data_IF_853498098312
#
_entry.id   IF_853498098312
#
_cell.length_a   1.000
_cell.length_b   1.000
_cell.length_c   1.000
_cell.angle_alpha   90.00
_cell.angle_beta   90.00
_cell.angle_gamma   90.00
#
_symmetry.space_group_name_H-M   'P 1'
#
loop_
_entity.id
_entity.type
_entity.pdbx_description
1 polymer ?
#
# COMPACT_ATOMS: atom_id res chain seq x y z
N UNK A 1 -22.39 9.58 0.33
CA UNK A 1 -21.73 11.16 0.14
C UNK A 1 -20.48 10.57 -0.73
N UNK A 2 -20.00 10.84 -1.28
CA UNK A 2 -18.78 10.43 -1.92
C UNK A 2 -17.28 11.64 -1.43
N UNK A 3 -16.44 11.14 -1.09
CA UNK A 3 -15.65 12.25 0.01
C UNK A 3 -14.35 12.27 -1.22
N UNK A 4 -13.92 13.46 -1.78
CA UNK A 4 -12.90 13.82 -2.85
C UNK A 4 -11.71 13.89 -1.91
N UNK A 5 -10.84 13.17 -2.74
CA UNK A 5 -9.77 13.86 -1.94
C UNK A 5 -8.21 13.90 -2.73
N UNK A 6 -7.85 15.58 -2.70
CA UNK A 6 -6.81 15.35 -3.16
C UNK A 6 -5.56 16.31 -3.02
N UNK A 7 -4.31 15.66 -3.67
CA UNK A 7 -3.13 16.29 -2.73
C UNK A 7 -2.78 17.39 -3.56
N UNK A 8 -2.47 18.20 -2.03
CA UNK A 8 -2.17 19.90 -2.74
C UNK A 8 -0.56 20.20 -1.61
N UNK A 9 0.74 20.24 -2.50
CA UNK A 9 1.43 20.82 -1.73
C UNK A 9 1.79 19.85 -0.30
N UNK A 10 1.88 18.36 -1.05
CA UNK A 10 1.91 17.35 0.52
C UNK A 10 1.25 16.71 2.12
N UNK A 11 -0.38 18.20 1.34
CA UNK A 11 -1.60 17.99 2.14
C UNK A 11 -2.26 17.18 1.39
N UNK A 12 -3.25 16.90 1.86
CA UNK A 12 -4.46 16.64 1.46
C UNK A 12 -5.71 17.77 1.93
N UNK A 13 -6.26 17.99 0.56
CA UNK A 13 -7.72 18.62 0.52
C UNK A 13 -8.75 17.44 0.39
N UNK A 14 -9.54 17.69 1.58
CA UNK A 14 -10.45 16.86 1.28
C UNK A 14 -11.78 18.00 0.87
N UNK A 15 -12.80 17.51 0.01
CA UNK A 15 -14.07 18.25 -0.14
C UNK A 15 -15.21 17.66 0.20
N UNK A 16 -16.24 18.31 0.70
CA UNK A 16 -17.49 17.50 0.26
C UNK A 16 -18.35 17.43 -0.56
N UNK A 17 -18.37 18.11 -1.73
CA UNK A 17 -18.95 18.48 -2.53
C UNK A 17 -17.54 18.88 -3.59
N UNK A 18 -17.78 18.01 -4.63
CA UNK A 18 -17.00 18.32 -5.92
C UNK A 18 -18.20 18.57 -7.03
N UNK A 19 -18.07 19.61 -7.84
CA UNK A 19 -18.53 20.03 -8.94
C UNK A 19 -18.00 20.52 -10.35
N UNK A 20 -17.90 19.76 -11.25
CA UNK A 20 -17.62 20.21 -12.37
C UNK A 20 -17.76 21.43 -13.42
N UNK A 21 -16.71 22.24 -13.48
CA UNK A 21 -16.85 23.24 -14.08
C UNK A 21 -18.00 22.95 -15.41
N UNK A 22 -19.07 23.73 -16.03
CA UNK A 22 -20.07 23.87 -16.76
C UNK A 22 -19.05 23.76 -18.59
N UNK A 23 -17.66 24.39 -18.66
CA UNK A 23 -16.94 24.09 -19.30
C UNK A 23 -15.87 22.95 -19.71
N UNK A 24 -15.99 22.05 -18.48
CA UNK A 24 -15.14 21.15 -18.25
C UNK A 24 -13.45 21.14 -17.94
N UNK A 25 -13.30 22.07 -17.92
CA UNK A 25 -12.02 22.85 -17.47
C UNK A 25 -11.68 22.77 -16.09
N UNK A 26 -12.43 22.61 -15.59
CA UNK A 26 -11.46 22.90 -14.19
C UNK A 26 -13.11 22.24 -13.09
N UNK A 27 -12.68 21.54 -12.15
CA UNK A 27 -12.92 21.03 -10.96
C UNK A 27 -13.42 22.35 -9.62
N UNK A 28 -14.60 22.64 -8.95
CA UNK A 28 -15.05 23.59 -8.38
C UNK A 28 -15.29 22.60 -7.26
N UNK A 29 -14.28 23.03 -5.93
CA UNK A 29 -14.05 21.75 -4.51
C UNK A 29 -15.07 22.90 -3.81
N UNK A 30 -15.83 22.68 -2.89
CA UNK A 30 -16.93 23.05 -1.77
C UNK A 30 -16.98 22.50 -0.74
N UNK A 31 -16.70 22.99 0.24
CA UNK A 31 -16.85 22.99 2.02
C UNK A 31 -15.39 21.92 2.29
N UNK A 32 -14.76 22.29 2.08
CA UNK A 32 -12.72 22.14 1.59
C UNK A 32 -12.65 22.18 2.81
N UNK A 33 -11.81 20.79 3.74
CA UNK A 33 -10.67 20.96 4.97
C UNK A 33 -9.65 20.93 4.38
N UNK A 34 -8.47 21.35 4.84
CA UNK A 34 -6.99 20.79 4.55
C UNK A 34 -7.07 20.01 5.48
N UNK A 35 -6.26 19.03 5.49
CA UNK A 35 -5.92 18.19 6.42
C UNK A 35 -4.79 18.21 7.04
N UNK A 36 -4.41 18.11 8.11
CA UNK A 36 -2.90 18.13 8.42
C UNK A 36 -1.98 17.32 8.20
N UNK A 37 -0.55 17.35 8.34
CA UNK A 37 0.22 17.04 7.05
C UNK A 37 0.62 15.62 7.95
N UNK A 38 0.02 14.62 7.31
CA UNK A 38 0.56 13.57 8.18
C UNK A 38 1.29 12.73 7.03
N UNK A 39 2.52 12.72 7.63
CA UNK A 39 3.80 11.64 6.11
C UNK A 39 3.37 10.86 6.22
N UNK A 40 3.56 10.34 4.51
CA UNK A 40 3.17 8.95 4.11
C UNK A 40 1.97 8.80 4.43
N UNK A 41 0.57 9.98 4.49
CA UNK A 41 -0.79 9.49 4.88
C UNK A 41 -1.49 9.09 3.64
N UNK A 42 -1.28 9.07 2.43
CA UNK A 42 -2.36 8.75 0.99
C UNK A 42 -1.73 7.47 0.85
N UNK A 43 -0.25 7.26 0.86
CA UNK A 43 0.56 5.85 0.91
C UNK A 43 -0.09 4.64 1.98
N UNK A 44 -0.17 5.32 2.94
CA UNK A 44 -0.92 4.37 3.76
C UNK A 44 -2.40 4.16 4.05
N UNK A 45 -3.37 5.44 3.25
CA UNK A 45 -4.43 5.02 3.11
C UNK A 45 -4.94 4.04 1.63
N UNK A 46 -4.08 4.44 1.05
CA UNK A 46 -4.02 3.69 -0.50
C UNK A 46 -3.88 2.20 0.27
N UNK A 47 -2.62 1.72 0.86
CA UNK A 47 -3.05 0.54 1.46
C UNK A 47 -3.62 -0.03 2.53
N UNK A 48 -4.36 0.68 2.95
CA UNK A 48 -5.63 0.13 3.99
C UNK A 48 -6.61 -0.22 3.56
N UNK A 49 -7.15 0.65 1.98
CA UNK A 49 -8.17 0.82 1.34
C UNK A 49 -8.26 -0.03 0.22
N UNK A 50 -6.87 -0.13 -0.22
CA UNK A 50 -6.93 -0.86 -1.78
C UNK A 50 -7.60 -2.29 -1.64
N UNK A 51 -8.62 -2.91 -2.06
CA UNK A 51 -8.93 -4.78 -2.79
C UNK A 51 -7.92 -5.16 -2.71
N UNK A 52 -6.74 -4.65 -3.77
CA UNK A 52 -5.28 -5.30 -4.14
C UNK A 52 -3.87 -4.32 -3.89
N UNK A 53 -3.20 -4.72 -3.70
CA UNK A 53 -1.64 -3.63 -3.63
C UNK A 53 -0.69 -4.87 -3.78
N UNK A 54 -0.07 -4.36 -4.84
CA UNK A 54 1.19 -4.76 -5.59
C UNK A 54 2.58 -4.17 -4.69
N UNK A 55 3.54 -4.67 -4.18
CA UNK A 55 4.55 -3.35 -3.80
C UNK A 55 5.79 -3.39 -4.58
N UNK A 56 5.72 -1.80 -4.73
CA UNK A 56 6.97 -1.97 -5.80
C UNK A 56 8.58 -1.42 -4.56
N UNK A 57 9.88 -2.37 -5.05
CA UNK A 57 10.91 -2.43 -4.67
C UNK A 57 11.69 -1.18 -5.73
N UNK A 58 12.98 -0.51 -5.21
CA UNK A 58 14.15 0.12 -5.81
C UNK A 58 14.70 -1.00 -7.18
N UNK A 59 15.76 -0.82 -8.05
CA UNK A 59 16.20 -1.25 -9.33
C UNK A 59 17.56 -2.17 -8.03
N UNK A 60 17.74 -1.38 -6.86
CA UNK A 60 19.08 -2.37 -5.65
C UNK A 60 17.67 -3.06 -4.71
N UNK A 61 16.52 -3.44 -4.71
CA UNK A 61 16.00 -4.09 -3.62
C UNK A 61 15.87 -3.99 -2.74
N UNK A 62 16.88 -2.57 -1.99
CA UNK A 62 17.22 -2.14 -0.94
C UNK A 62 15.35 -1.50 -0.05
N UNK A 63 15.08 -0.61 -0.83
CA UNK A 63 13.66 0.48 -0.35
C UNK A 63 12.25 -0.13 -0.86
N UNK A 64 11.57 -0.02 -0.21
CA UNK A 64 9.79 0.03 -0.80
C UNK A 64 9.63 1.59 -1.51
N UNK A 65 9.24 1.43 -2.63
CA UNK A 65 9.51 3.01 -3.52
C UNK A 65 7.90 3.11 -4.11
N UNK A 66 6.64 2.42 -3.49
CA UNK A 66 5.63 2.35 -4.05
C UNK A 66 4.69 1.10 -4.00
N UNK A 67 3.47 1.56 -4.33
CA UNK A 67 2.57 0.23 -4.40
C UNK A 67 1.51 0.80 -5.81
N UNK A 68 1.22 -0.55 -6.58
CA UNK A 68 0.04 -0.84 -6.96
C UNK A 68 -1.11 -1.34 -6.58
N UNK A 69 -2.03 -0.41 -6.76
CA UNK A 69 -3.43 -0.65 -6.21
C UNK A 69 -4.48 -0.70 -6.64
N UNK A 70 -5.21 -1.29 -6.63
CA UNK A 70 -6.89 -1.83 -7.69
C UNK A 70 -7.13 -2.98 -7.32
N UNK A 71 -7.71 -3.47 -8.65
CA UNK A 71 -8.53 -4.43 -8.31
C UNK A 71 -7.94 -6.02 -8.91
N UNK A 72 -6.73 -5.57 -8.93
CA UNK A 72 -5.46 -7.03 -9.63
C UNK A 72 -5.36 -7.56 -10.89
N UNK A 73 -4.80 -7.99 -10.61
CA UNK A 73 -5.31 -8.83 -12.21
C UNK A 73 -5.62 -10.48 -12.44
N UNK A 74 -5.69 -10.72 -13.74
CA UNK A 74 -6.07 -12.22 -13.79
C UNK A 74 -4.61 -13.02 -14.24
N UNK A 75 -4.73 -13.80 -13.32
CA UNK A 75 -3.70 -14.92 -13.03
C UNK A 75 -3.19 -15.79 -14.58
N UNK A 76 -4.21 -16.03 -14.95
CA UNK A 76 -3.98 -17.47 -16.21
C UNK A 76 -3.58 -16.22 -17.42
N UNK A 77 -3.77 -15.05 -17.62
CA UNK A 77 -3.33 -13.78 -18.84
C UNK A 77 -2.55 -12.77 -18.53
N UNK A 78 -2.37 -12.68 -17.09
CA UNK A 78 -1.42 -11.96 -16.73
C UNK A 78 -1.87 -10.05 -16.99
N UNK A 79 -3.27 -10.09 -17.14
CA UNK A 79 -3.88 -8.88 -17.74
C UNK A 79 -4.60 -8.14 -16.42
N UNK A 80 -4.44 -6.96 -16.65
CA UNK A 80 -5.25 -6.16 -14.98
C UNK A 80 -6.60 -6.07 -15.03
N UNK A 81 -7.57 -6.95 -13.98
CA UNK A 81 -8.83 -6.48 -14.62
C UNK A 81 -9.47 -5.35 -14.19
N UNK A 82 -9.17 -4.74 -14.66
CA UNK A 82 -10.03 -2.88 -14.21
C UNK A 82 -8.60 -1.72 -14.49
N UNK A 83 -7.68 -1.56 -15.68
CA UNK A 83 -6.41 -0.61 -15.80
C UNK A 83 -7.11 0.81 -15.32
N UNK A 84 -8.43 1.33 -15.72
CA UNK A 84 -8.88 2.49 -15.31
C UNK A 84 -9.41 2.73 -13.72
N UNK A 85 -8.98 1.65 -12.60
CA UNK A 85 -9.05 1.82 -11.41
C UNK A 85 -8.12 1.72 -10.84
N UNK A 86 -6.95 1.08 -11.50
CA UNK A 86 -5.09 0.87 -11.26
C UNK A 86 -4.94 2.13 -11.13
N UNK A 87 -4.18 2.21 -9.53
CA UNK A 87 -3.98 3.52 -8.91
C UNK A 87 -2.78 3.71 -8.99
N UNK A 88 -1.04 4.19 -8.99
CA UNK A 88 0.10 4.15 -9.04
C UNK A 88 0.25 4.96 -7.34
N UNK A 89 0.84 4.34 -6.66
CA UNK A 89 1.16 4.96 -5.00
C UNK A 89 2.82 5.63 -5.10
N UNK A 90 3.22 6.35 -5.37
CA UNK A 90 5.01 6.49 -4.59
C UNK A 90 4.88 6.65 -3.27
N UNK A 91 5.97 6.55 -2.83
CA UNK A 91 6.15 6.39 -1.31
C UNK A 91 6.95 7.48 -1.11
N UNK A 92 6.59 8.76 -0.82
CA UNK A 92 7.66 9.92 -0.32
C UNK A 92 8.45 9.65 1.23
N UNK A 93 8.16 8.66 2.00
CA UNK A 93 8.19 8.34 3.26
C UNK A 93 8.86 6.96 3.30
N UNK A 94 9.59 6.59 4.00
CA UNK A 94 9.85 5.02 4.52
C UNK A 94 9.07 4.07 5.22
N UNK A 95 8.46 3.33 4.13
CA UNK A 95 7.29 2.49 4.59
C UNK A 95 8.01 1.05 5.04
N UNK A 96 8.51 0.24 5.72
CA UNK A 96 8.83 -1.12 5.60
C UNK A 96 7.47 -2.31 6.00
N UNK A 97 8.47 -3.42 6.09
CA UNK A 97 7.36 -4.59 6.49
C UNK A 97 6.36 -4.42 7.95
N UNK A 98 7.45 -3.79 8.89
CA UNK A 98 6.34 -3.39 10.32
C UNK A 98 5.00 -3.00 9.94
N UNK A 99 5.27 -1.39 8.83
CA UNK A 99 4.21 -0.94 8.37
C UNK A 99 3.08 -2.09 7.40
N UNK A 100 3.60 -2.66 7.00
CA UNK A 100 2.72 -3.58 6.39
C UNK A 100 2.40 -4.42 7.42
N UNK A 101 2.28 -5.56 8.39
CA UNK A 101 2.19 -5.93 9.13
C UNK A 101 1.34 -5.42 10.25
N UNK A 102 1.30 -4.02 9.86
CA UNK A 102 0.49 -3.27 11.00
C UNK A 102 -0.87 -2.90 10.46
N UNK A 103 -0.63 -2.65 9.02
CA UNK A 103 -1.66 -2.95 7.85
C UNK A 103 -2.54 -4.06 7.58
N UNK A 104 -1.88 -4.97 7.39
CA UNK A 104 -2.70 -6.34 7.66
C UNK A 104 -2.94 -6.49 8.83
N UNK A 105 -2.67 -6.01 9.71
CA UNK A 105 -3.59 -6.54 11.06
C UNK A 105 -4.83 -5.64 11.35
N UNK A 106 -4.44 -4.46 10.22
CA UNK A 106 -6.04 -3.74 10.27
C UNK A 106 -7.01 -3.96 9.49
N UNK A 107 -6.38 -4.56 8.48
CA UNK A 107 -7.26 -5.20 7.09
C UNK A 107 -7.85 -6.25 7.69
N UNK A 108 -7.32 -7.39 8.63
CA UNK A 108 -7.99 -8.56 9.28
C UNK A 108 -9.19 -8.10 9.91
N UNK A 109 -8.54 -7.55 11.02
CA UNK A 109 -10.16 -7.00 12.12
C UNK A 109 -10.85 -5.79 11.45
N UNK A 110 -10.78 -5.38 10.25
CA UNK A 110 -11.99 -4.49 9.67
C UNK A 110 -12.98 -5.84 8.97
N UNK A 111 -12.22 -6.65 8.40
CA UNK A 111 -13.13 -7.96 7.60
C UNK A 111 -13.56 -8.61 8.80
N UNK A 112 -13.42 -8.85 9.78
CA UNK A 112 -13.41 -9.63 10.77
C UNK A 112 -15.11 -8.83 11.83
N UNK A 113 -14.52 -7.34 11.55
CA UNK A 113 -15.58 -6.48 11.96
C UNK A 113 -17.05 -6.28 11.12
N UNK A 114 -16.50 -6.83 9.84
CA UNK A 114 -17.71 -6.58 8.54
C UNK A 114 -18.24 -8.41 8.35
N UNK A 115 -17.69 -9.24 8.65
CA UNK A 115 -18.04 -10.41 8.58
C UNK A 115 -19.07 -11.43 9.40
N UNK A 116 -19.44 -10.28 10.09
CA UNK A 116 -19.95 -10.88 11.26
C UNK A 116 -21.60 -12.10 10.87
N UNK A 117 -22.27 -13.18 11.44
CA UNK A 117 -23.03 -13.62 11.06
C UNK A 117 -24.30 -13.16 11.82
N UNK A 118 -25.02 -13.53 11.00
CA UNK A 118 -26.84 -12.93 10.67
C UNK A 118 -27.44 -13.61 11.68
N UNK A 119 -27.34 -14.87 12.51
CA UNK A 119 -27.86 -15.58 13.14
C UNK A 119 -28.03 -15.02 14.69
N UNK A 120 -29.61 -15.15 15.12
CA UNK A 120 -30.13 -14.26 16.54
C UNK A 120 -29.79 -14.88 17.53
N UNK A 121 -28.76 -15.82 17.74
CA UNK A 121 -27.77 -16.37 19.16
C UNK A 121 -26.38 -15.35 19.09
N UNK A 122 -26.43 -15.11 17.58
CA UNK A 122 -25.09 -14.07 17.59
C UNK A 122 -24.99 -12.80 17.87
N UNK A 123 -25.83 -12.18 18.21
CA UNK A 123 -26.40 -10.86 18.06
C UNK A 123 -25.38 -9.99 18.86
N UNK A 124 -25.67 -10.82 20.22
CA UNK A 124 -24.85 -10.12 21.76
C UNK A 124 -23.45 -10.69 21.32
N UNK A 125 -22.69 -11.55 21.41
CA UNK A 125 -21.14 -12.02 20.58
C UNK A 125 -20.89 -11.31 20.18
N UNK A 126 -22.09 -11.06 18.52
CA UNK A 126 -21.15 -10.23 17.65
C UNK A 126 -20.66 -8.95 17.90
N UNK A 127 -21.94 -8.23 19.16
CA UNK A 127 -21.68 -6.60 19.62
C UNK A 127 -20.43 -6.60 20.34
N UNK A 128 -20.00 -7.62 21.59
CA UNK A 128 -18.83 -7.64 22.01
C UNK A 128 -18.04 -7.85 20.85
N UNK A 129 -17.85 -8.60 19.84
CA UNK A 129 -16.50 -8.91 18.83
C UNK A 129 -16.68 -7.58 18.04
N UNK A 130 -17.75 -6.93 17.69
CA UNK A 130 -17.72 -5.46 17.30
C UNK A 130 -17.02 -4.50 17.81
N UNK A 131 -17.02 -4.09 18.95
CA UNK A 131 -16.29 -3.47 20.08
C UNK A 131 -14.88 -3.63 20.29
N UNK A 132 -14.38 -4.82 20.50
CA UNK A 132 -13.35 -5.63 20.16
C UNK A 132 -12.39 -5.28 18.74
N UNK A 133 -12.96 -5.54 17.84
CA UNK A 133 -12.63 -4.85 16.67
C UNK A 133 -12.61 -3.13 16.21
N UNK A 134 -13.40 -2.45 16.85
CA UNK A 134 -13.28 -1.31 16.92
C UNK A 134 -12.04 -0.61 17.66
N UNK A 135 -11.79 -1.42 18.77
CA UNK A 135 -10.40 -0.80 19.49
C UNK A 135 -9.30 -1.50 18.96
N UNK A 136 -9.18 -2.32 18.75
CA UNK A 136 -8.28 -3.06 17.85
C UNK A 136 -8.06 -1.80 16.68
N UNK A 137 -9.02 -2.05 15.94
CA UNK A 137 -9.11 -1.16 14.52
C UNK A 137 -8.69 0.91 14.88
N UNK A 138 -8.86 1.27 15.62
CA UNK A 138 -8.43 2.01 16.43
C UNK A 138 -7.39 1.97 17.03
N UNK A 139 -6.37 1.21 17.71
CA UNK A 139 -5.52 1.35 18.31
C UNK A 139 -4.34 1.06 17.13
N UNK A 140 -4.26 0.27 16.27
CA UNK A 140 -3.42 0.40 14.95
C UNK A 140 -3.40 1.34 14.15
N UNK A 141 -4.38 1.71 13.70
CA UNK A 141 -4.52 3.25 12.92
C UNK A 141 -4.23 3.99 13.61
N UNK A 142 -4.02 4.41 14.95
CA UNK A 142 -3.30 5.61 15.62
C UNK A 142 -1.53 5.23 15.75
N UNK A 143 -1.49 3.53 15.84
CA UNK A 143 0.14 3.63 15.50
C UNK A 143 0.43 3.59 14.27
N UNK A 144 -0.03 3.20 13.51
CA UNK A 144 0.40 3.80 11.81
C UNK A 144 0.52 5.52 11.51
N UNK A 145 -0.49 6.18 12.07
CA UNK A 145 -0.89 7.60 11.45
C UNK A 145 0.60 8.20 12.79
N UNK A 146 0.57 7.59 13.97
CA UNK A 146 1.73 8.53 14.80
C UNK A 146 2.89 8.17 14.86
N UNK A 147 3.26 7.26 14.08
CA UNK A 147 4.44 6.71 13.80
C UNK A 147 5.24 7.93 12.68
N UNK A 148 6.22 8.06 12.91
CA UNK A 148 7.18 9.07 12.66
C UNK A 148 8.32 8.09 11.56
N UNK A 149 8.02 8.95 10.42
CA UNK A 149 8.70 8.19 8.86
C UNK A 149 9.68 9.06 8.76
N UNK A 150 10.92 8.81 7.85
CA UNK A 150 12.10 9.58 7.17
C UNK A 150 11.29 9.84 6.29
N UNK A 151 12.10 11.28 5.47
CA UNK A 151 11.42 11.27 4.22
C UNK A 151 12.35 10.35 3.10
N UNK A 152 12.02 9.59 2.52
CA UNK A 152 12.89 9.15 0.65
C UNK A 152 12.41 10.01 -0.05
N UNK A 153 13.46 10.18 -1.44
CA UNK A 153 13.44 10.61 -2.46
C UNK A 153 12.76 9.36 -3.49
N UNK A 154 11.34 10.51 -4.19
CA UNK A 154 10.62 9.61 -5.13
C UNK A 154 11.61 8.92 -6.18
N UNK A 155 11.96 7.76 -6.17
CA UNK A 155 12.64 6.78 -7.28
C UNK A 155 11.45 6.06 -7.87
N UNK A 156 11.89 5.65 -9.39
CA UNK A 156 11.22 5.19 -10.40
C UNK A 156 10.88 4.07 -10.53
N UNK A 157 10.12 2.96 -10.45
CA UNK A 157 9.95 1.49 -10.72
C UNK A 157 10.34 0.96 -11.94
N UNK A 158 10.49 -0.50 -12.57
CA UNK A 158 10.95 -0.64 -13.58
C UNK A 158 9.79 -0.38 -14.37
N UNK A 159 8.22 -0.59 -14.25
CA UNK A 159 7.30 -0.23 -15.14
C UNK A 159 6.25 -0.08 -14.57
N UNK A 160 5.48 1.22 -14.84
CA UNK A 160 4.40 1.80 -14.54
C UNK A 160 2.97 1.03 -14.54
N UNK A 161 2.11 0.46 -13.75
CA UNK A 161 0.88 0.46 -13.78
C UNK A 161 0.56 -1.22 -14.87
N UNK A 162 1.97 -1.95 -14.60
CA UNK A 162 1.59 -3.28 -14.45
C UNK A 162 1.84 -3.97 -13.61
N UNK A 163 0.88 -5.19 -13.30
CA UNK A 163 0.96 -6.42 -12.29
C UNK A 163 1.63 -6.87 -12.42
N UNK A 164 2.48 -7.99 -11.37
CA UNK A 164 2.71 -9.30 -11.44
C UNK A 164 4.62 -8.68 -11.67
N UNK A 165 5.34 -7.68 -11.31
CA UNK A 165 6.29 -7.39 -11.59
C UNK A 165 7.51 -8.23 -10.78
N UNK A 166 7.13 -8.62 -9.31
CA UNK A 166 7.95 -9.13 -8.34
C UNK A 166 7.86 -10.60 -8.43
N UNK A 167 9.24 -10.93 -8.58
CA UNK A 167 9.61 -12.04 -8.68
C UNK A 167 9.26 -13.26 -7.50
N UNK A 168 8.63 -14.36 -7.95
CA UNK A 168 8.06 -15.31 -6.81
C UNK A 168 8.49 -15.44 -5.59
N UNK A 169 9.95 -15.77 -5.44
CA UNK A 169 11.10 -15.66 -4.37
C UNK A 169 11.26 -14.78 -3.65
N UNK A 170 10.65 -13.95 -4.63
CA UNK A 170 10.69 -12.68 -3.22
C UNK A 170 9.70 -12.05 -2.52
N UNK A 171 8.79 -12.73 -2.87
CA UNK A 171 7.42 -12.56 -2.53
C UNK A 171 7.10 -13.21 -1.11
N UNK A 172 6.72 -12.70 0.53
CA UNK A 172 6.40 -12.72 1.13
C UNK A 172 4.33 -12.48 1.93
N UNK A 173 4.52 -13.87 1.87
CA UNK A 173 3.19 -14.29 2.30
C UNK A 173 2.56 -13.92 3.87
N UNK A 174 1.53 -13.24 3.67
CA UNK A 174 1.10 -12.64 5.52
C UNK A 174 0.96 -13.78 6.28
N UNK A 175 1.12 -15.45 5.92
CA UNK A 175 1.13 -16.12 6.84
C UNK A 175 -0.11 -17.10 7.30
N UNK A 176 -1.34 -16.03 6.83
CA UNK A 176 -2.77 -16.66 6.98
C UNK A 176 -2.92 -18.17 5.92
N UNK A 177 -3.97 -18.99 6.59
CA UNK A 177 -4.43 -19.98 5.66
C UNK A 177 -5.20 -19.13 4.53
N UNK A 178 -5.16 -19.62 3.37
CA UNK A 178 -6.24 -19.32 2.16
C UNK A 178 -7.86 -19.65 2.55
N UNK A 179 -7.99 -20.43 2.94
CA UNK A 179 -9.68 -20.57 3.41
C UNK A 179 -9.92 -19.44 4.29
N UNK A 180 -9.35 -18.56 5.10
CA UNK A 180 -9.68 -17.28 5.50
C UNK A 180 -9.64 -16.30 4.88
N UNK A 181 -8.81 -16.24 4.36
CA UNK A 181 -8.35 -15.16 3.03
C UNK A 181 -9.58 -14.76 2.04
N UNK A 182 -9.87 -16.11 1.50
CA UNK A 182 -11.12 -16.21 0.30
C UNK A 182 -12.86 -15.31 0.90
N UNK A 183 -12.68 -15.48 2.75
CA UNK A 183 -13.91 -14.90 3.06
C UNK A 183 -13.64 -13.61 3.19
N UNK A 184 -12.44 -13.01 3.39
CA UNK A 184 -11.74 -11.48 4.05
C UNK A 184 -12.25 -10.67 2.80
N UNK A 185 -12.89 -9.45 3.26
CA UNK A 185 -13.36 -7.96 2.51
C UNK A 185 -12.69 -7.71 2.04
N UNK A 186 -11.45 -7.51 3.11
CA UNK A 186 -10.00 -6.97 2.69
C UNK A 186 -8.91 -7.58 2.86
N UNK A 187 -8.17 -8.50 0.92
CA UNK A 187 -7.29 -9.42 1.39
C UNK A 187 -5.96 -8.68 1.92
N UNK A 188 -5.12 -9.68 2.23
CA UNK A 188 -4.02 -8.74 2.93
C UNK A 188 -2.81 -8.84 2.30
N UNK A 189 -2.10 -7.89 2.41
CA UNK A 189 -0.68 -7.29 1.23
C UNK A 189 -0.01 -8.85 1.93
N UNK A 190 0.72 -9.11 0.55
CA UNK A 190 2.18 -9.50 0.22
C UNK A 190 3.38 -8.69 0.20
N UNK A 191 4.36 -9.00 1.17
CA UNK A 191 5.25 -7.74 1.41
C UNK A 191 6.64 -8.57 0.61
N UNK A 192 7.45 -7.63 0.27
CA UNK A 192 8.59 -7.99 -1.02
C UNK A 192 9.91 -8.00 -0.02
N UNK A 193 10.84 -9.51 -0.27
CA UNK A 193 12.19 -9.30 0.81
C UNK A 193 12.80 -8.32 0.43
N UNK A 194 13.33 -7.58 0.78
CA UNK A 194 14.05 -6.50 0.68
C UNK A 194 15.83 -6.97 0.46
N UNK A 195 16.70 -6.58 0.04
CA UNK A 195 18.05 -6.91 0.08
C UNK A 195 19.15 -5.92 1.45
N UNK A 196 19.60 -6.46 1.93
CA UNK A 196 20.27 -5.45 2.86
C UNK A 196 21.24 -4.99 2.07
N UNK A 197 21.29 -2.98 3.02
CA UNK A 197 21.94 -2.12 2.05
C UNK A 197 23.39 -2.01 1.99
N UNK A 198 24.29 -2.76 2.40
CA UNK A 198 25.02 -3.46 1.80
C UNK A 198 25.62 -3.50 0.95
N UNK A 199 24.64 -5.28 0.65
CA UNK A 199 25.27 -6.22 -0.64
C UNK A 199 24.74 -5.32 -1.91
N UNK A 200 24.20 -4.44 -2.46
CA UNK A 200 24.37 -3.77 -3.56
C UNK A 200 25.63 -2.99 -4.14
N UNK A 201 26.23 -2.03 -2.64
CA UNK A 201 27.38 -1.31 -2.65
C UNK A 201 28.93 -2.16 -2.90
N UNK A 202 28.73 -3.21 -2.13
CA UNK A 202 29.78 -4.75 -2.37
C UNK A 202 29.80 -5.23 -3.67
N UNK A 203 28.31 -5.43 -4.27
CA UNK A 203 28.48 -5.97 -5.04
C UNK A 203 28.77 -5.18 -6.45
N UNK A 204 28.76 -3.93 -6.18
CA UNK A 204 29.12 -2.51 -7.41
C UNK A 204 30.31 -2.52 -7.55
N UNK A 205 31.08 -2.91 -6.41
CA UNK A 205 32.32 -2.23 -6.22
C UNK A 205 33.11 -3.69 -6.60
N UNK A 206 32.68 -4.96 -6.40
CA UNK A 206 33.00 -6.08 -7.09
C UNK A 206 33.41 -5.93 -8.34
N UNK A 207 32.27 -5.60 -8.94
CA UNK A 207 31.95 -5.47 -10.60
C UNK A 207 33.09 -4.91 -11.09
N UNK A 208 32.99 -3.10 -10.51
CA UNK A 208 34.45 -2.16 -10.97
C UNK A 208 35.51 -2.28 -10.45
N UNK A 209 36.18 -3.65 -9.61
CA UNK A 209 37.30 -3.95 -9.05
C UNK A 209 37.85 -4.84 -10.26
N UNK A 210 36.69 -6.05 -10.77
CA UNK A 210 36.30 -6.66 -12.29
C UNK A 210 37.23 -6.34 -13.09
N UNK A 211 36.44 -5.22 -13.77
CA UNK A 211 36.75 -4.45 -14.89
C UNK A 211 38.06 -3.49 -15.25
N UNK A 212 38.22 -3.45 -13.79
CA UNK A 212 39.97 -3.05 -13.96
C UNK A 212 40.67 -3.85 -13.72
N UNK A 213 40.46 -5.05 -13.41
CA UNK A 213 41.71 -6.04 -13.20
C UNK A 213 41.51 -6.68 -15.08
N UNK A 214 40.40 -6.47 -16.04
CA UNK A 214 40.58 -6.72 -17.11
C UNK A 214 41.46 -5.99 -18.17
N UNK A 215 41.20 -4.78 -17.90
CA UNK A 215 41.94 -3.41 -18.14
C UNK A 215 43.38 -3.23 -18.08
N UNK A 216 44.09 -4.35 -16.65
CA UNK A 216 44.76 -3.92 -16.68
C UNK A 216 45.69 -5.39 -16.88
N UNK A 217 45.01 -6.02 -17.63
CA UNK A 217 45.97 -7.83 -17.64
C UNK A 217 45.38 -8.13 -19.68
N UNK A 218 44.73 -6.51 -20.12
CA UNK A 218 45.20 -6.24 -21.62
C UNK A 218 46.20 -5.19 -21.98
#
# INVERSE_FOLDING_TARGET
SSVFVLCVERRLLVAATVEENSSSTGLILRNTTLMPNIHGFPALMALLFAPRAEIRVNDTGTKYIGALCGLGYDVDTDMPLFPEHDMEVRFDVEINIQDLQEINMLRFWMSNATSLDEGETALIGNSINIVKCQHKIRDFLLILLRRKRKSQELSSGKKQYAWNLVEPELLMHPGIEMSDEAKSMFKLHWAVALNDEDTGLTDELRTHVQALQELAAG
#
